data_IF_851800468809
#
_entry.id   IF_851800468809
#
_cell.length_a   1.000
_cell.length_b   1.000
_cell.length_c   1.000
_cell.angle_alpha   90.00
_cell.angle_beta   90.00
_cell.angle_gamma   90.00
#
_symmetry.space_group_name_H-M   'P 1'
#
loop_
_entity.id
_entity.type
_entity.pdbx_description
1 polymer ?
#
# COMPACT_ATOMS: atom_id res chain seq x y z
N UNK A 1 -12.46 5.03 58.15
CA UNK A 1 -12.11 5.51 57.26
C UNK A 1 -11.20 4.98 56.15
N UNK A 2 -11.61 4.44 55.10
CA UNK A 2 -11.13 4.05 53.54
C UNK A 2 -10.96 4.36 52.53
N UNK A 3 -9.19 5.29 52.69
CA UNK A 3 -9.15 5.83 51.48
C UNK A 3 -8.77 4.61 50.25
N UNK A 4 -9.84 4.93 49.43
CA UNK A 4 -9.48 4.05 48.09
C UNK A 4 -8.38 5.17 46.82
N UNK A 5 -7.40 4.87 46.33
CA UNK A 5 -6.69 5.46 45.75
C UNK A 5 -6.76 4.89 44.27
N UNK A 6 -7.70 5.36 43.49
CA UNK A 6 -7.72 5.65 41.83
C UNK A 6 -6.53 5.73 41.08
N UNK A 7 -5.62 5.15 40.86
CA UNK A 7 -4.44 5.66 40.17
C UNK A 7 -5.32 5.47 38.99
N UNK A 8 -5.47 6.63 38.00
CA UNK A 8 -6.40 6.72 36.41
C UNK A 8 -4.18 6.64 35.93
N UNK A 9 -4.48 5.13 35.47
CA UNK A 9 -3.30 5.15 34.42
C UNK A 9 -4.05 6.39 32.93
N UNK A 10 -3.32 7.62 32.56
CA UNK A 10 -3.32 7.94 31.59
C UNK A 10 -2.66 7.22 30.67
N UNK A 11 -3.24 6.18 29.60
CA UNK A 11 -2.59 6.15 28.48
C UNK A 11 -2.49 6.88 27.08
N UNK A 12 -1.33 7.64 27.59
CA UNK A 12 -1.00 8.40 26.66
C UNK A 12 -0.85 7.96 25.43
N UNK A 13 -1.42 7.93 24.56
CA UNK A 13 -0.82 7.20 22.96
C UNK A 13 0.20 8.38 22.54
N UNK A 14 1.47 8.02 22.45
CA UNK A 14 2.46 8.40 21.69
C UNK A 14 2.22 8.88 20.52
N UNK A 15 1.96 9.85 19.87
CA UNK A 15 1.93 9.64 18.56
C UNK A 15 3.58 10.50 17.90
N UNK A 16 3.34 10.10 16.84
CA UNK A 16 4.85 10.19 16.22
C UNK A 16 4.22 11.88 15.39
N UNK A 17 4.95 12.62 15.14
CA UNK A 17 5.19 13.31 13.64
C UNK A 17 4.51 12.57 12.58
N UNK A 18 3.58 13.00 11.77
CA UNK A 18 3.07 12.12 10.42
C UNK A 18 4.45 12.31 9.59
N UNK A 19 4.81 10.93 8.74
CA UNK A 19 5.97 11.14 8.15
C UNK A 19 5.55 11.94 6.83
N UNK A 20 6.34 12.34 6.20
CA UNK A 20 6.16 13.06 4.76
C UNK A 20 7.04 12.43 3.70
N UNK A 21 6.04 11.30 2.89
CA UNK A 21 6.07 10.27 2.29
C UNK A 21 5.94 10.32 0.78
N UNK A 22 6.56 10.24 -0.08
CA UNK A 22 6.70 9.62 -1.23
C UNK A 22 4.90 8.61 -1.95
N UNK A 23 4.25 9.76 -3.06
CA UNK A 23 3.14 8.48 -3.02
C UNK A 23 3.37 8.13 -4.35
N UNK A 24 2.96 6.97 -5.27
CA UNK A 24 3.72 6.53 -6.37
C UNK A 24 2.12 7.10 -7.41
N UNK A 25 2.20 7.71 -8.61
CA UNK A 25 1.69 7.80 -9.07
C UNK A 25 1.33 6.35 -10.11
N UNK A 26 0.13 6.69 -11.10
CA UNK A 26 -0.21 5.44 -12.04
C UNK A 26 0.49 5.66 -13.33
N UNK A 27 1.53 4.47 -13.61
CA UNK A 27 2.22 4.58 -15.08
C UNK A 27 0.84 4.91 -16.01
N UNK A 28 1.28 5.50 -16.93
CA UNK A 28 0.30 5.72 -18.18
C UNK A 28 1.75 5.47 -19.67
N UNK A 29 2.59 4.53 -19.97
CA UNK A 29 2.86 4.49 -21.20
C UNK A 29 3.62 5.42 -21.45
N UNK A 30 4.40 6.37 -20.42
CA UNK A 30 5.78 7.03 -20.54
C UNK A 30 6.99 6.28 -20.72
N UNK A 31 7.91 6.68 -21.33
CA UNK A 31 9.20 5.86 -21.69
C UNK A 31 10.14 5.95 -20.15
N UNK A 32 10.23 4.46 -20.04
CA UNK A 32 10.79 4.17 -18.65
C UNK A 32 11.99 3.19 -18.75
N UNK A 33 12.83 3.34 -20.02
CA UNK A 33 14.04 2.32 -19.88
C UNK A 33 15.04 3.54 -19.37
N UNK A 34 16.10 2.50 -18.58
CA UNK A 34 16.77 2.42 -17.78
C UNK A 34 16.43 3.36 -16.05
N UNK A 35 14.77 3.01 -16.29
CA UNK A 35 14.94 3.13 -14.55
C UNK A 35 14.74 1.92 -13.66
N UNK A 36 14.54 2.10 -12.63
CA UNK A 36 14.62 0.59 -11.22
C UNK A 36 13.01 0.34 -11.69
N UNK A 37 12.18 -0.87 -11.37
CA UNK A 37 11.79 -1.99 -11.10
C UNK A 37 11.77 -2.31 -10.06
N UNK A 38 10.84 -2.57 -9.25
CA UNK A 38 10.78 -3.89 -8.16
C UNK A 38 9.41 -4.19 -8.04
N UNK A 39 9.32 -5.39 -7.06
CA UNK A 39 7.96 -5.88 -6.75
C UNK A 39 7.43 -4.73 -5.99
N UNK A 40 5.48 -4.96 -6.13
CA UNK A 40 5.44 -3.64 -5.16
C UNK A 40 4.88 -4.97 -3.90
N UNK A 41 5.40 -4.84 -3.08
CA UNK A 41 5.24 -5.43 -2.01
C UNK A 41 3.13 -5.32 -1.26
N UNK A 42 2.77 -6.33 -0.84
CA UNK A 42 0.93 -5.73 -0.57
C UNK A 42 2.02 -5.92 0.85
N UNK A 43 2.17 -5.08 1.68
CA UNK A 43 2.15 -5.10 3.14
C UNK A 43 1.61 -4.00 3.96
N UNK A 44 2.79 -3.98 4.85
CA UNK A 44 2.51 -2.58 6.02
C UNK A 44 3.47 -1.56 6.01
N UNK A 45 2.89 -0.28 5.12
CA UNK A 45 4.30 0.71 5.29
C UNK A 45 4.57 1.15 6.75
N UNK A 46 5.75 1.05 6.12
CA UNK A 46 6.29 1.55 7.61
C UNK A 46 7.83 2.54 7.65
N UNK A 47 7.78 3.71 8.21
CA UNK A 47 9.13 4.55 8.25
C UNK A 47 9.76 4.39 9.33
N UNK A 48 10.98 4.07 9.11
CA UNK A 48 12.08 3.98 10.22
C UNK A 48 12.35 5.73 10.39
N UNK A 49 12.29 5.96 11.85
CA UNK A 49 13.03 7.73 11.71
C UNK A 49 14.36 7.58 12.48
N UNK A 50 15.01 6.52 12.46
CA UNK A 50 16.21 6.20 13.33
C UNK A 50 16.59 5.71 14.55
N UNK A 51 14.72 5.60 14.91
CA UNK A 51 15.09 5.29 16.58
C UNK A 51 13.29 4.20 16.04
N UNK A 52 12.66 4.22 15.78
CA UNK A 52 11.15 4.14 16.04
C UNK A 52 10.46 3.53 14.32
N UNK A 53 9.51 2.89 14.29
CA UNK A 53 9.28 2.15 13.02
C UNK A 53 7.59 2.94 13.08
N UNK A 54 7.71 4.04 12.65
CA UNK A 54 6.17 4.74 12.14
C UNK A 54 5.31 4.42 11.17
N UNK A 55 3.85 4.16 11.30
CA UNK A 55 2.93 3.94 10.25
C UNK A 55 2.91 5.23 9.62
N UNK A 56 2.10 5.05 8.31
CA UNK A 56 1.77 5.95 7.32
C UNK A 56 0.65 7.40 7.72
N UNK A 57 0.05 6.70 9.00
CA UNK A 57 -0.94 7.84 10.06
C UNK A 57 0.14 8.71 11.09
N UNK A 58 1.17 8.25 10.93
CA UNK A 58 2.23 9.52 12.41
C UNK A 58 2.33 8.22 13.91
N UNK A 59 1.04 6.89 13.62
CA UNK A 59 1.21 5.81 14.86
C UNK A 59 2.71 5.52 14.87
N UNK A 60 3.33 4.86 16.15
CA UNK A 60 3.99 3.87 16.25
C UNK A 60 3.95 2.55 16.33
N UNK A 61 4.69 1.83 15.69
CA UNK A 61 4.38 0.18 15.59
C UNK A 61 5.01 -0.14 17.00
N UNK A 62 4.21 -0.75 17.82
CA UNK A 62 4.73 -1.77 18.81
C UNK A 62 5.84 -2.82 18.34
N UNK A 63 6.70 -2.54 17.57
CA UNK A 63 8.53 -3.26 16.96
C UNK A 63 8.74 -3.34 18.44
N UNK A 64 9.29 -5.37 18.30
CA UNK A 64 9.82 -5.93 19.57
C UNK A 64 11.19 -5.39 19.71
N UNK A 65 12.11 -4.97 20.79
CA UNK A 65 13.26 -4.74 20.51
C UNK A 65 14.55 -5.44 19.26
N UNK A 66 14.24 -6.59 19.57
CA UNK A 66 15.24 -7.42 18.69
C UNK A 66 14.29 -7.53 17.46
N UNK A 67 13.26 -7.10 17.01
CA UNK A 67 13.40 -6.58 15.54
C UNK A 67 14.47 -5.50 15.10
N UNK A 68 13.76 -4.42 15.75
CA UNK A 68 14.81 -3.26 15.30
C UNK A 68 16.11 -3.18 15.53
N UNK A 69 16.26 -4.60 16.11
CA UNK A 69 17.98 -4.40 16.93
C UNK A 69 18.77 -3.78 15.32
N UNK A 70 20.06 -3.06 15.67
CA UNK A 70 21.00 -2.57 14.85
C UNK A 70 20.40 -2.25 13.41
N UNK A 71 19.37 -1.76 13.35
CA UNK A 71 18.88 -0.68 12.68
C UNK A 71 19.14 0.91 12.39
N UNK A 72 19.53 1.15 11.39
CA UNK A 72 20.80 2.22 11.13
C UNK A 72 19.97 4.02 11.39
N UNK A 73 20.83 4.99 12.57
CA UNK A 73 20.38 5.34 12.66
C UNK A 73 20.28 6.60 11.89
N UNK A 74 19.43 6.34 10.78
CA UNK A 74 19.18 7.27 9.45
C UNK A 74 17.47 6.95 9.54
N UNK A 75 17.01 7.66 8.52
CA UNK A 75 15.68 7.37 8.06
C UNK A 75 15.66 6.53 7.26
N UNK A 76 14.59 4.79 7.24
CA UNK A 76 14.37 4.44 5.66
C UNK A 76 13.00 4.36 5.56
N UNK A 77 12.38 4.35 4.62
CA UNK A 77 11.38 4.03 4.11
C UNK A 77 11.00 2.73 3.36
N UNK A 78 9.60 1.73 3.59
CA UNK A 78 9.87 0.22 3.46
C UNK A 78 8.25 -0.17 3.78
N UNK A 79 8.49 -1.27 3.21
CA UNK A 79 7.07 -2.47 3.86
C UNK A 79 7.06 -3.30 4.70
N UNK A 80 6.88 -3.38 5.99
CA UNK A 80 6.64 -4.82 6.55
C UNK A 80 5.63 -5.75 6.19
N UNK A 81 6.51 -7.10 5.57
CA UNK A 81 5.81 -7.51 4.96
C UNK A 81 7.00 -9.41 4.96
N UNK A 82 5.77 -10.22 5.14
CA UNK A 82 6.05 -11.69 5.09
C UNK A 82 6.33 -12.29 3.45
N UNK A 83 5.26 -12.92 3.36
CA UNK A 83 5.31 -13.49 2.18
C UNK A 83 3.87 -12.71 1.14
N UNK A 84 3.65 -12.86 -0.26
CA UNK A 84 2.51 -12.83 -0.79
C UNK A 84 1.50 -13.28 -0.64
N UNK A 85 0.04 -12.80 -0.74
CA UNK A 85 -1.16 -12.75 -0.49
C UNK A 85 -1.32 -13.22 0.92
N UNK A 86 -0.65 -11.98 1.61
CA UNK A 86 -0.61 -12.24 3.53
C UNK A 86 -1.03 -11.03 3.99
N UNK A 87 -0.79 -9.92 3.28
CA UNK A 87 -1.47 -8.38 3.77
C UNK A 87 -2.30 -9.03 5.16
N UNK A 88 -3.64 -9.28 5.46
CA UNK A 88 -4.60 -10.24 6.92
C UNK A 88 -3.68 -9.74 7.52
N UNK A 89 -3.04 -11.03 7.26
CA UNK A 89 -2.22 -11.46 8.67
C UNK A 89 -0.91 -10.25 8.60
N UNK A 90 -0.30 -10.06 8.19
CA UNK A 90 0.47 -9.03 8.38
C UNK A 90 -0.29 -7.78 9.41
N UNK A 91 -1.08 -7.34 8.84
CA UNK A 91 -1.85 -6.59 9.05
C UNK A 91 -2.81 -6.69 10.83
N UNK A 92 -2.83 -8.02 10.91
CA UNK A 92 -3.11 -8.73 12.43
C UNK A 92 -2.15 -8.41 13.16
N UNK A 93 -0.86 -9.07 12.82
CA UNK A 93 0.21 -8.42 13.71
C UNK A 93 0.51 -7.17 13.96
N UNK A 94 1.40 -6.28 13.05
CA UNK A 94 1.48 -4.84 13.14
C UNK A 94 0.38 -3.75 13.73
N UNK A 95 -0.66 -4.19 13.42
CA UNK A 95 -1.52 -3.08 14.25
C UNK A 95 -2.15 -3.37 16.01
N UNK A 96 -0.93 -4.03 16.45
CA UNK A 96 -1.31 -4.80 17.94
C UNK A 96 -0.73 -3.58 18.51
N UNK A 97 -1.30 -3.47 19.72
CA UNK A 97 -0.76 -2.25 20.80
C UNK A 97 0.46 -2.57 21.32
N UNK A 98 0.68 -4.27 21.82
CA UNK A 98 1.52 -4.53 22.38
C UNK A 98 2.49 -5.28 21.09
N UNK A 99 4.06 -5.24 21.41
CA UNK A 99 4.87 -6.74 20.95
C UNK A 99 4.27 -7.66 20.70
N UNK A 100 3.95 -8.29 19.68
CA UNK A 100 3.70 -9.70 18.95
C UNK A 100 4.72 -10.65 18.81
N UNK A 101 4.35 -11.95 19.46
CA UNK A 101 5.61 -12.87 19.09
C UNK A 101 5.32 -13.37 17.08
N UNK A 102 4.71 -13.17 16.42
CA UNK A 102 4.25 -13.31 14.93
C UNK A 102 5.17 -11.91 14.07
N UNK A 103 5.76 -10.78 14.84
CA UNK A 103 6.90 -10.27 13.90
C UNK A 103 7.93 -11.06 13.56
N UNK A 104 8.47 -11.91 13.97
CA UNK A 104 8.84 -12.99 13.43
C UNK A 104 8.86 -13.69 12.47
N UNK A 105 7.92 -13.76 11.35
CA UNK A 105 7.34 -13.81 10.47
C UNK A 105 7.79 -12.60 9.54
N UNK A 106 7.61 -11.35 9.80
CA UNK A 106 7.91 -10.18 9.16
C UNK A 106 9.44 -10.15 8.59
N UNK A 107 9.74 -9.22 8.12
CA UNK A 107 10.73 -8.28 7.67
C UNK A 107 10.25 -6.69 7.24
N UNK A 108 11.17 -5.71 7.66
CA UNK A 108 11.32 -4.78 6.92
C UNK A 108 11.88 -4.63 5.96
N UNK A 109 11.40 -4.47 4.44
CA UNK A 109 11.56 -4.31 3.46
C UNK A 109 11.63 -2.82 2.70
N UNK A 110 13.50 -2.18 3.31
CA UNK A 110 13.31 -0.78 2.87
C UNK A 110 13.38 -0.47 0.82
N UNK A 111 12.28 0.74 0.46
CA UNK A 111 12.69 0.70 -0.67
C UNK A 111 13.06 2.42 -0.94
N UNK A 112 13.64 2.96 0.00
CA UNK A 112 13.85 4.25 -0.01
C UNK A 112 14.78 4.50 1.43
N UNK A 113 15.26 5.51 1.30
CA UNK A 113 16.33 6.36 2.44
C UNK A 113 16.12 7.70 2.41
N UNK A 114 15.01 8.46 2.74
CA UNK A 114 14.11 9.60 2.57
C UNK A 114 14.98 10.80 2.76
N UNK A 115 15.84 10.74 3.66
CA UNK A 115 16.85 11.89 4.24
C UNK A 115 17.88 12.13 3.43
N UNK A 116 18.70 11.22 2.69
CA UNK A 116 19.74 10.96 1.82
C UNK A 116 19.35 11.71 0.66
N UNK A 117 20.61 12.34 0.14
CA UNK A 117 20.40 13.46 -1.10
C UNK A 117 20.66 12.83 -2.36
N UNK A 118 20.42 12.68 -3.16
CA UNK A 118 20.55 12.36 -4.53
C UNK A 118 19.92 11.37 -5.39
N UNK A 119 19.93 10.89 -5.75
CA UNK A 119 18.87 9.31 -6.79
C UNK A 119 18.71 8.12 -5.99
N UNK A 120 17.74 7.77 -6.32
CA UNK A 120 17.49 6.19 -5.82
C UNK A 120 18.66 5.51 -5.22
N UNK A 121 19.12 5.42 -6.60
CA UNK A 121 20.59 4.37 -6.49
C UNK A 121 21.02 4.71 -5.69
N UNK A 122 21.83 6.26 -5.55
CA UNK A 122 22.77 6.45 -4.47
C UNK A 122 22.07 6.15 -3.07
N UNK A 123 20.45 6.49 -2.98
CA UNK A 123 19.81 6.25 -1.77
C UNK A 123 19.96 5.14 -0.87
N UNK A 124 19.71 4.39 -1.73
CA UNK A 124 19.83 2.35 -1.73
C UNK A 124 21.06 1.64 -1.23
N UNK A 125 22.24 2.78 -2.35
CA UNK A 125 23.44 2.06 -2.29
C UNK A 125 23.54 2.94 -0.61
N UNK A 126 23.61 3.63 0.20
CA UNK A 126 23.86 4.35 1.62
C UNK A 126 23.64 2.74 2.54
N UNK A 127 22.10 2.62 2.35
CA UNK A 127 21.63 1.38 2.95
C UNK A 127 22.44 0.34 3.01
N UNK A 128 22.81 -0.57 1.54
CA UNK A 128 23.29 -1.31 1.43
C UNK A 128 24.94 -1.33 2.08
N UNK A 129 25.30 -0.08 2.09
CA UNK A 129 26.42 -0.19 2.33
C UNK A 129 26.78 -0.54 4.26
N UNK A 130 25.70 0.18 4.60
CA UNK A 130 25.35 0.01 6.28
C UNK A 130 24.92 -1.61 6.43
N UNK A 131 24.00 -2.28 5.71
CA UNK A 131 23.86 -3.46 5.92
C UNK A 131 25.25 -4.36 5.70
N UNK A 132 25.76 -4.01 5.03
CA UNK A 132 26.96 -4.77 4.63
C UNK A 132 28.01 -5.13 5.63
N UNK A 133 27.72 -3.89 6.60
CA UNK A 133 28.96 -3.55 8.00
C UNK A 133 28.24 -4.01 8.80
N UNK A 134 27.07 -4.57 9.26
CA UNK A 134 26.27 -4.78 10.05
C UNK A 134 25.49 -5.99 9.97
N UNK A 135 25.38 -6.69 11.11
CA UNK A 135 24.48 -8.00 11.05
C UNK A 135 22.91 -7.60 11.60
N UNK A 136 22.10 -6.82 11.01
CA UNK A 136 20.74 -6.81 10.62
C UNK A 136 20.12 -7.85 10.12
N UNK A 137 18.68 -8.19 11.15
CA UNK A 137 18.62 -9.44 10.50
C UNK A 137 17.06 -9.06 10.27
N UNK A 138 16.33 -8.46 10.19
CA UNK A 138 14.93 -7.94 9.61
C UNK A 138 14.69 -6.47 9.38
N UNK A 139 16.01 -5.96 8.53
CA UNK A 139 15.81 -5.46 7.33
C UNK A 139 16.53 -5.68 6.17
N UNK A 140 15.75 -5.71 4.94
CA UNK A 140 16.37 -5.82 3.65
C UNK A 140 16.13 -5.03 2.66
N UNK A 141 16.95 -4.91 1.70
CA UNK A 141 16.53 -3.73 0.41
C UNK A 141 15.42 -4.52 -0.06
N UNK A 142 14.54 -4.03 -0.60
CA UNK A 142 13.36 -4.68 -1.39
C UNK A 142 14.60 -5.29 -3.02
N UNK A 143 14.28 -5.81 -3.75
CA UNK A 143 15.01 -6.03 -4.72
C UNK A 143 14.85 -4.89 -5.73
N UNK A 144 15.86 -4.27 -7.04
CA UNK A 144 15.70 -3.41 -8.13
C UNK A 144 16.37 -3.93 -9.08
N UNK A 145 15.65 -4.31 -9.83
CA UNK A 145 16.06 -4.54 -11.48
C UNK A 145 16.21 -3.31 -12.51
N UNK A 146 17.03 -3.01 -12.87
CA UNK A 146 17.12 -2.18 -14.38
C UNK A 146 16.23 -2.60 -15.50
N UNK A 147 14.57 -1.36 -15.51
CA UNK A 147 14.16 -1.97 -17.13
C UNK A 147 14.68 -1.43 -18.06
N UNK A 148 14.94 -2.27 -18.80
CA UNK A 148 15.74 -2.21 -20.61
C UNK A 148 14.28 -1.56 -21.25
N UNK A 149 13.23 -1.36 -21.05
CA UNK A 149 11.81 -1.40 -22.05
C UNK A 149 10.59 -1.64 -21.34
N UNK A 150 9.51 -1.32 -21.88
CA UNK A 150 8.37 -1.84 -21.67
C UNK A 150 7.97 -2.96 -21.63
N UNK A 151 8.44 -3.83 -22.85
CA UNK A 151 8.20 -5.30 -22.84
C UNK A 151 8.58 -6.05 -21.51
N UNK A 152 9.97 -5.92 -21.17
CA UNK A 152 10.94 -6.58 -20.13
C UNK A 152 9.78 -5.77 -18.86
N UNK A 153 8.96 -4.70 -18.41
CA UNK A 153 7.98 -4.37 -17.51
C UNK A 153 6.92 -5.09 -17.64
N UNK A 154 6.17 -5.53 -18.34
CA UNK A 154 4.71 -6.20 -18.58
C UNK A 154 5.22 -7.40 -18.54
N UNK A 155 6.79 -8.03 -19.10
CA UNK A 155 6.74 -9.50 -18.12
C UNK A 155 7.69 -9.77 -16.64
N UNK A 156 8.08 -8.81 -15.91
CA UNK A 156 7.77 -8.91 -14.80
C UNK A 156 6.94 -8.36 -14.14
N UNK A 157 5.97 -7.53 -14.48
CA UNK A 157 4.77 -7.86 -13.88
C UNK A 157 3.34 -8.92 -13.99
N UNK A 158 3.87 -9.61 -15.03
CA UNK A 158 3.22 -10.87 -15.96
C UNK A 158 3.61 -11.90 -14.55
N UNK A 159 5.31 -11.87 -14.37
CA UNK A 159 5.84 -12.44 -13.51
C UNK A 159 5.09 -13.01 -11.94
N UNK A 160 5.29 -11.30 -11.59
CA UNK A 160 4.66 -11.45 -10.15
C UNK A 160 3.54 -11.08 -9.88
N UNK A 161 2.76 -11.18 -10.56
CA UNK A 161 1.24 -11.35 -10.47
C UNK A 161 0.81 -12.65 -10.78
N UNK A 162 1.52 -13.28 -11.47
CA UNK A 162 1.23 -14.68 -11.70
C UNK A 162 1.28 -15.56 -10.37
N UNK A 163 2.56 -15.05 -9.80
CA UNK A 163 3.24 -15.94 -8.47
C UNK A 163 2.76 -14.95 -7.09
N UNK A 164 1.45 -14.61 -7.57
CA UNK A 164 0.84 -13.82 -6.15
C UNK A 164 1.04 -12.30 -5.91
N UNK A 165 1.74 -11.84 -6.73
CA UNK A 165 2.13 -10.68 -6.19
C UNK A 165 1.47 -9.63 -6.51
N UNK A 166 1.44 -8.40 -6.03
CA UNK A 166 0.14 -7.06 -5.79
C UNK A 166 0.70 -6.21 -7.51
N UNK A 167 1.96 -6.40 -8.31
CA UNK A 167 2.14 -5.42 -9.01
C UNK A 167 4.11 -4.79 -8.81
N UNK A 168 3.71 -4.23 -10.13
CA UNK A 168 5.42 -3.51 -10.13
C UNK A 168 4.86 -2.17 -9.55
N UNK A 169 6.45 -1.93 -8.99
CA UNK A 169 7.08 -0.32 -8.47
C UNK A 169 7.81 -0.17 -9.60
N UNK A 170 8.07 1.09 -10.44
CA UNK A 170 8.92 1.71 -10.90
C UNK A 170 9.44 3.15 -10.79
N UNK A 171 10.83 3.39 -10.97
CA UNK A 171 11.44 4.41 -10.03
C UNK A 171 12.45 4.77 -11.03
N UNK A 172 12.58 6.70 -11.31
CA UNK A 172 13.65 6.98 -12.31
C UNK A 172 15.15 6.66 -11.16
N UNK A 173 16.31 6.46 -11.50
CA UNK A 173 17.28 6.21 -10.86
C UNK A 173 17.86 7.48 -10.28
N UNK A 174 17.65 8.40 -10.56
CA UNK A 174 18.73 9.53 -9.98
C UNK A 174 17.90 10.96 -9.87
N UNK A 175 16.18 10.27 -9.64
CA UNK A 175 15.24 11.69 -9.66
C UNK A 175 15.38 11.60 -7.70
N UNK A 176 15.49 13.09 -7.20
CA UNK A 176 15.33 13.36 -6.16
C UNK A 176 14.71 13.03 -4.96
N UNK A 177 14.29 12.72 -3.67
CA UNK A 177 13.37 12.25 -3.28
C UNK A 177 12.34 12.88 -2.90
N UNK A 178 10.98 13.22 -3.45
CA UNK A 178 9.86 14.31 -3.40
C UNK A 178 9.15 13.80 -2.59
N UNK A 179 8.66 14.12 -1.06
CA UNK A 179 7.64 13.66 -0.38
C UNK A 179 6.05 13.79 -0.94
N UNK A 180 5.94 13.42 -2.01
CA UNK A 180 4.36 13.82 -3.25
C UNK A 180 4.36 13.15 -3.94
N UNK A 181 3.02 13.03 -4.88
CA UNK A 181 3.30 12.51 -6.09
C UNK A 181 3.65 12.90 -6.71
N UNK A 182 4.84 12.60 -8.09
CA UNK A 182 5.60 12.78 -9.32
C UNK A 182 5.26 12.09 -10.38
N UNK A 183 5.84 12.24 -11.12
CA UNK A 183 5.98 11.45 -12.58
C UNK A 183 7.11 10.62 -12.56
N UNK A 184 8.00 10.66 -11.69
CA UNK A 184 9.41 9.57 -11.67
C UNK A 184 9.16 8.37 -10.68
N UNK A 185 8.22 8.16 -10.07
CA UNK A 185 7.84 6.98 -8.99
C UNK A 185 6.41 6.42 -9.19
N UNK A 186 6.17 5.04 -9.75
CA UNK A 186 5.01 4.96 -10.45
C UNK A 186 4.93 3.78 -10.17
N UNK A 187 3.27 3.59 -9.56
CA UNK A 187 3.00 2.12 -9.91
C UNK A 187 2.90 1.64 -11.35
N UNK A 188 2.99 0.21 -11.83
CA UNK A 188 2.23 -0.84 -12.53
C UNK A 188 1.48 -1.87 -11.97
N UNK A 189 -0.11 -1.74 -12.54
CA UNK A 189 -0.62 -3.13 -12.09
C UNK A 189 -1.95 -3.40 -13.58
N UNK A 190 -2.18 -4.88 -13.51
CA UNK A 190 -3.20 -5.07 -14.57
C UNK A 190 -4.45 -4.84 -13.68
N UNK A 191 -5.09 -4.31 -14.46
CA UNK A 191 -6.32 -4.04 -13.99
C UNK A 191 -7.63 -4.77 -14.55
N UNK A 192 -8.14 -5.66 -14.09
CA UNK A 192 -9.02 -6.37 -14.71
C UNK A 192 -11.04 -5.87 -14.76
N UNK A 193 -11.27 -5.65 -16.15
CA UNK A 193 -12.88 -5.40 -16.07
C UNK A 193 -13.95 -6.36 -16.17
N UNK A 194 -15.09 -6.15 -15.29
CA UNK A 194 -15.92 -7.34 -15.27
C UNK A 194 -17.09 -6.15 -14.55
N UNK A 195 -18.42 -7.36 -14.67
CA UNK A 195 -19.57 -6.20 -14.19
C UNK A 195 -20.34 -7.01 -13.05
N UNK A 196 -21.11 -5.78 -13.06
CA UNK A 196 -22.30 -6.24 -11.80
C UNK A 196 -22.93 -6.16 -12.14
N UNK A 197 -24.70 -5.74 -11.15
CA UNK A 197 -25.58 -5.42 -11.12
C UNK A 197 -25.78 -5.09 -10.28
N UNK A 198 -25.89 -3.77 -9.98
CA UNK A 198 -26.81 -3.09 -8.88
C UNK A 198 -27.73 -3.36 -7.90
N UNK A 199 -27.16 -3.31 -6.76
CA UNK A 199 -28.09 -3.98 -6.12
C UNK A 199 -28.69 -3.04 -4.80
N UNK A 200 -28.13 -1.74 -4.21
CA UNK A 200 -28.19 -1.02 -3.60
C UNK A 200 -27.62 0.03 -3.18
N UNK A 201 -27.99 1.31 -3.00
CA UNK A 201 -27.19 2.53 -3.04
C UNK A 201 -26.86 2.37 -1.11
N UNK A 202 -25.98 3.26 -0.98
CA UNK A 202 -25.55 3.60 0.42
C UNK A 202 -24.52 4.82 0.70
N UNK A 203 -25.19 5.45 1.30
CA UNK A 203 -24.66 7.16 1.55
C UNK A 203 -23.63 7.22 2.27
N UNK A 204 -21.94 8.23 1.61
CA UNK A 204 -21.39 8.44 2.45
C UNK A 204 -20.95 9.07 3.77
N UNK A 205 -20.20 9.45 4.09
CA UNK A 205 -19.69 9.89 5.14
C UNK A 205 -18.71 11.38 4.51
N UNK A 206 -18.37 12.21 5.81
CA UNK A 206 -18.05 14.08 5.42
C UNK A 206 -18.29 14.33 4.22
N UNK A 207 -17.92 14.85 3.02
CA UNK A 207 -18.19 15.57 1.93
C UNK A 207 -19.37 14.68 1.27
N UNK A 208 -19.49 13.46 1.30
CA UNK A 208 -20.28 12.81 0.50
C UNK A 208 -21.91 12.40 1.52
N UNK A 209 -21.81 12.83 2.61
CA UNK A 209 -23.37 12.25 3.34
C UNK A 209 -24.24 12.36 2.97
N UNK A 210 -24.76 13.17 2.02
CA UNK A 210 -26.19 13.67 1.12
C UNK A 210 -26.33 12.46 0.23
N UNK A 211 -25.12 12.10 -0.72
CA UNK A 211 -24.77 11.62 -1.73
C UNK A 211 -24.28 10.16 -1.82
N UNK A 212 -24.29 9.87 -2.90
CA UNK A 212 -23.73 8.20 -2.93
C UNK A 212 -22.22 8.10 -2.62
N UNK A 213 -22.22 7.39 -1.41
CA UNK A 213 -21.19 6.76 -0.78
C UNK A 213 -20.49 5.76 -1.71
N UNK A 214 -21.13 4.56 -1.92
CA UNK A 214 -21.31 3.25 -2.82
C UNK A 214 -22.12 2.62 -2.90
N UNK A 215 -21.99 1.99 -3.47
CA UNK A 215 -22.89 0.47 -4.51
C UNK A 215 -22.35 -0.24 -3.74
N UNK A 216 -23.63 -1.44 -3.83
CA UNK A 216 -23.53 -2.81 -3.35
C UNK A 216 -23.90 -3.42 -4.78
N UNK A 217 -23.70 -4.11 -5.64
CA UNK A 217 -23.48 -5.00 -6.59
C UNK A 217 -23.23 -6.28 -6.20
N UNK A 218 -23.67 -7.02 -7.86
CA UNK A 218 -23.53 -8.53 -7.19
C UNK A 218 -23.34 -9.12 -9.31
N UNK A 219 -21.88 -9.45 -8.84
CA UNK A 219 -21.36 -9.95 -10.38
C UNK A 219 -22.05 -10.98 -10.79
N UNK A 220 -21.93 -11.31 -12.32
CA UNK A 220 -22.53 -12.65 -12.73
C UNK A 220 -22.36 -14.04 -12.33
N UNK A 221 -21.38 -14.55 -11.24
CA UNK A 221 -20.84 -15.38 -10.64
C UNK A 221 -21.71 -15.70 -9.21
N UNK A 222 -22.18 -14.17 -8.63
CA UNK A 222 -23.34 -14.70 -8.03
C UNK A 222 -22.66 -13.87 -6.30
N UNK A 223 -21.16 -13.31 -6.80
CA UNK A 223 -20.50 -12.99 -5.43
C UNK A 223 -21.41 -11.33 -5.08
N UNK A 224 -21.58 -10.62 -4.15
CA UNK A 224 -21.85 -9.73 -3.54
C UNK A 224 -20.99 -9.11 -3.15
N UNK A 225 -20.41 -7.59 -3.30
CA UNK A 225 -19.44 -6.34 -2.91
C UNK A 225 -19.56 -5.09 -2.90
N UNK A 226 -19.24 -4.37 -2.43
CA UNK A 226 -19.49 -2.62 -2.12
C UNK A 226 -18.54 -2.16 -3.32
N UNK A 227 -18.67 -1.21 -3.73
CA UNK A 227 -17.96 -0.29 -4.86
C UNK A 227 -17.81 1.13 -4.17
N UNK A 228 -17.36 1.65 -3.56
CA UNK A 228 -17.44 2.92 -3.06
C UNK A 228 -16.04 4.03 -4.16
N UNK A 229 -15.83 3.72 -4.66
CA UNK A 229 -14.78 4.61 -5.97
C UNK A 229 -14.82 4.96 -7.24
N UNK A 230 -14.07 5.71 -8.03
CA UNK A 230 -14.41 5.67 -9.26
C UNK A 230 -15.53 6.43 -10.10
N UNK A 231 -16.59 6.77 -8.72
CA UNK A 231 -17.64 8.32 -9.52
C UNK A 231 -16.97 9.53 -9.14
N UNK A 232 -17.23 10.47 -10.35
CA UNK A 232 -17.13 12.11 -9.96
C UNK A 232 -18.36 12.38 -9.50
N UNK A 233 -18.59 13.79 -8.78
CA UNK A 233 -18.94 14.15 -7.81
C UNK A 233 -20.70 14.25 -8.59
N UNK A 234 -20.65 14.25 -10.14
CA UNK A 234 -22.09 14.21 -10.33
C UNK A 234 -22.81 13.16 -10.05
N UNK A 235 -21.65 11.56 -10.55
CA UNK A 235 -22.65 10.84 -10.55
C UNK A 235 -22.88 9.98 -9.10
N UNK A 236 -22.15 10.84 -8.00
CA UNK A 236 -22.60 10.53 -6.99
C UNK A 236 -24.05 11.00 -6.22
N UNK A 237 -24.17 12.00 -6.83
CA UNK A 237 -25.12 12.82 -6.95
C UNK A 237 -26.93 12.36 -7.91
N UNK A 238 -26.44 11.99 -9.03
CA UNK A 238 -27.02 10.75 -9.96
C UNK A 238 -26.42 9.40 -10.15
N UNK A 239 -26.26 8.50 -9.35
CA UNK A 239 -26.40 7.21 -9.15
C UNK A 239 -26.62 6.08 -10.33
N UNK A 240 -25.88 5.27 -10.47
CA UNK A 240 -26.13 4.25 -11.30
C UNK A 240 -27.78 3.61 -10.67
N UNK A 241 -28.58 3.20 -11.69
CA UNK A 241 -29.70 3.25 -10.90
C UNK A 241 -29.69 1.64 -10.43
N UNK A 242 -30.62 1.22 -9.14
CA UNK A 242 -30.87 -0.07 -8.70
C UNK A 242 -30.99 -1.36 -9.93
N UNK A 243 -30.34 -2.08 -10.11
CA UNK A 243 -30.67 -3.47 -11.29
C UNK A 243 -30.30 -3.12 -12.97
N UNK A 244 -29.35 -1.56 -12.85
CA UNK A 244 -28.56 -1.11 -14.27
C UNK A 244 -26.98 -1.79 -13.87
N UNK A 245 -26.58 -2.92 -15.39
CA UNK A 245 -25.55 -3.22 -15.49
C UNK A 245 -24.53 -2.08 -15.34
N UNK A 246 -22.83 -2.63 -14.64
CA UNK A 246 -22.15 -1.41 -14.59
C UNK A 246 -20.76 -1.73 -14.77
N UNK A 247 -19.71 -1.66 -15.60
CA UNK A 247 -18.62 -2.55 -15.73
C UNK A 247 -17.85 -1.43 -14.59
N UNK A 248 -17.06 -2.50 -13.88
CA UNK A 248 -16.26 -2.15 -12.68
C UNK A 248 -14.78 -2.92 -13.42
N UNK A 249 -13.89 -2.72 -12.59
CA UNK A 249 -12.22 -2.39 -12.73
C UNK A 249 -11.60 -3.15 -11.23
N UNK A 250 -11.01 -4.24 -11.37
CA UNK A 250 -10.61 -4.75 -9.86
C UNK A 250 -9.08 -5.13 -10.00
N UNK A 251 -8.35 -5.36 -9.36
CA UNK A 251 -7.03 -6.15 -9.76
C UNK A 251 -6.83 -7.35 -9.48
N UNK A 252 -7.43 -8.12 -8.18
CA UNK A 252 -7.22 -9.18 -7.50
C UNK A 252 -9.09 -9.25 -6.70
N UNK A 253 -8.47 -10.82 -6.72
CA UNK A 253 -9.68 -11.35 -5.69
C UNK A 253 -9.45 -11.99 -4.36
N UNK A 254 -9.75 -11.91 -3.08
CA UNK A 254 -10.48 -11.99 -1.83
C UNK A 254 -10.38 -13.46 -1.93
N UNK A 255 -9.98 -14.13 -1.10
CA UNK A 255 -10.05 -15.57 -0.77
C UNK A 255 -11.61 -16.25 -0.94
N UNK A 256 -12.42 -15.34 -0.66
CA UNK A 256 -14.12 -15.53 -1.00
C UNK A 256 -14.72 -15.13 -2.26
N UNK A 257 -13.43 -15.03 -3.07
CA UNK A 257 -14.01 -14.63 -4.59
C UNK A 257 -14.51 -12.90 -4.78
N UNK A 258 -14.09 -11.93 -3.72
CA UNK A 258 -14.96 -10.63 -3.74
C UNK A 258 -13.81 -9.62 -4.58
N UNK A 259 -14.11 -8.84 -5.46
CA UNK A 259 -13.05 -7.87 -6.13
C UNK A 259 -12.84 -6.80 -4.53
N UNK A 260 -11.32 -7.19 -4.81
CA UNK A 260 -10.30 -5.80 -3.73
C UNK A 260 -10.04 -5.01 -4.64
N UNK A 261 -10.65 -4.00 -3.83
CA UNK A 261 -10.67 -2.29 -4.07
C UNK A 261 -11.43 -2.38 -5.61
N UNK A 262 -12.56 -2.43 -5.47
CA UNK A 262 -13.04 -2.23 -6.92
C UNK A 262 -13.45 -0.83 -6.99
N UNK A 263 -13.72 -0.57 -8.31
CA UNK A 263 -13.42 0.98 -8.93
C UNK A 263 -14.33 0.63 -10.12
N UNK A 264 -15.44 1.72 -9.93
CA UNK A 264 -16.84 2.31 -10.79
C UNK A 264 -15.76 2.40 -12.20
N UNK A 265 -16.22 2.06 -13.54
CA UNK A 265 -15.68 2.69 -14.76
C UNK A 265 -17.01 3.53 -15.18
N UNK A 266 -17.60 2.67 -15.71
CA UNK A 266 -19.25 3.27 -16.55
C UNK A 266 -20.20 2.27 -15.93
N UNK A 267 -21.41 2.85 -16.71
CA UNK A 267 -22.51 2.00 -16.46
C UNK A 267 -22.65 1.29 -17.82
N UNK A 268 -22.98 0.32 -17.83
CA UNK A 268 -23.08 -0.77 -19.37
C UNK A 268 -24.87 -0.44 -20.06
N UNK A 269 -24.05 0.42 -21.20
CA UNK A 269 -25.27 0.25 -22.48
C UNK A 269 -25.39 -0.75 -23.00
N UNK A 270 -26.69 -1.39 -22.62
CA UNK A 270 -26.65 -2.74 -23.40
C UNK A 270 -27.34 -1.57 -24.99
N UNK A 271 -26.64 -2.29 -25.85
CA UNK A 271 -27.02 -1.86 -27.20
C UNK A 271 -28.21 -3.02 -27.69
#
# INVERSE_FOLDING_TARGET
MRFVWLCFVLTSLVWGAKPELLLLETYKDQTISGWLMSEKMDGVRAYWDGEKLISRGGTFFAAPLWFTKDFPPFAVDGELWSRRDDFEHIQSIVMQKEAHEGWRELAFYAFDVPKERGGLTKRLAKLDYYLSSHSVDYLKIAPQFTCKDENELQRFLHEVEKAGGEGVVIRHPNMPYVATRDAYSLKVKTFHDAECRVLSHHKGEGKYKDVLGSLTCKNDVGVVFKIGSGFSDTQRHNPPAIGARITYKYKELTKNGKPRFPVFVRIREDL
#
